data_IF_256198420950
#
_entry.id   IF_256198420950
#
_cell.length_a   1.000
_cell.length_b   1.000
_cell.length_c   1.000
_cell.angle_alpha   90.00
_cell.angle_beta   90.00
_cell.angle_gamma   90.00
#
_symmetry.space_group_name_H-M   'P 1'
#
loop_
_entity.id
_entity.type
_entity.pdbx_description
1 polymer ?
2 water ?
#
# COMPACT_ATOMS: atom_id res chain seq x y z
N UNK A 2 21.88 -26.42 3.75
CA UNK A 2 21.72 -25.38 4.75
C UNK A 2 20.42 -24.63 4.47
N UNK A 3 19.70 -24.30 5.53
CA UNK A 3 18.44 -23.58 5.40
C UNK A 3 18.56 -22.19 5.99
N UNK A 4 17.80 -21.25 5.45
CA UNK A 4 17.66 -19.93 6.03
C UNK A 4 16.19 -19.63 6.20
N UNK A 5 15.81 -19.18 7.39
CA UNK A 5 14.49 -18.64 7.66
C UNK A 5 14.60 -17.12 7.78
N UNK A 6 13.90 -16.42 6.91
CA UNK A 6 14.00 -14.97 6.85
C UNK A 6 12.62 -14.34 7.04
N UNK A 7 12.46 -13.57 8.11
CA UNK A 7 11.22 -12.86 8.39
C UNK A 7 11.31 -11.43 7.84
N UNK A 8 10.34 -11.08 7.00
CA UNK A 8 10.38 -9.81 6.30
C UNK A 8 9.13 -9.00 6.59
N UNK A 9 9.32 -7.79 7.07
CA UNK A 9 8.23 -6.87 7.34
C UNK A 9 8.08 -5.91 6.15
N UNK A 10 6.86 -5.77 5.64
CA UNK A 10 6.60 -4.90 4.48
C UNK A 10 5.98 -3.61 4.98
N UNK A 11 6.33 -2.50 4.35
CA UNK A 11 5.65 -1.23 4.63
C UNK A 11 4.17 -1.31 4.22
N UNK A 12 3.90 -1.79 2.99
CA UNK A 12 2.51 -1.77 2.47
C UNK A 12 2.13 -2.95 1.57
N UNK A 13 3.12 -3.61 0.97
CA UNK A 13 2.86 -4.57 -0.09
C UNK A 13 3.98 -4.56 -1.11
N UNK A 14 3.69 -4.92 -2.35
CA UNK A 14 4.74 -5.01 -3.35
C UNK A 14 4.18 -4.89 -4.76
N UNK A 15 5.07 -4.62 -5.71
CA UNK A 15 4.73 -4.75 -7.10
C UNK A 15 5.81 -5.55 -7.83
N UNK A 16 5.38 -6.59 -8.56
CA UNK A 16 6.30 -7.35 -9.39
C UNK A 16 5.78 -7.36 -10.82
N UNK A 17 6.38 -6.53 -11.66
CA UNK A 17 5.84 -6.33 -12.99
C UNK A 17 6.06 -7.51 -13.95
N UNK A 18 6.78 -8.54 -13.51
CA UNK A 18 6.84 -9.78 -14.29
C UNK A 18 5.47 -10.46 -14.40
N UNK A 19 4.48 -9.94 -13.69
CA UNK A 19 3.10 -10.37 -13.89
C UNK A 19 2.72 -10.18 -15.37
N UNK A 20 3.40 -9.26 -16.05
CA UNK A 20 3.11 -8.98 -17.44
C UNK A 20 3.59 -10.04 -18.42
N UNK A 21 4.45 -10.94 -17.96
CA UNK A 21 4.98 -11.99 -18.84
C UNK A 21 3.92 -13.05 -19.14
N UNK A 22 4.04 -13.69 -20.30
CA UNK A 22 3.08 -14.70 -20.72
C UNK A 22 3.09 -15.96 -19.85
N UNK A 23 4.25 -16.28 -19.27
CA UNK A 23 4.38 -17.50 -18.47
C UNK A 23 3.60 -17.38 -17.15
N UNK A 24 3.82 -16.27 -16.46
CA UNK A 24 3.35 -16.06 -15.10
C UNK A 24 1.85 -15.80 -14.96
N UNK A 25 1.30 -15.99 -13.74
CA UNK A 25 -0.05 -15.53 -13.46
C UNK A 25 -0.13 -14.04 -13.79
N UNK A 26 -1.33 -13.53 -14.11
CA UNK A 26 -1.47 -12.11 -14.50
C UNK A 26 -1.51 -11.15 -13.31
N UNK A 27 -1.60 -11.71 -12.11
CA UNK A 27 -1.47 -10.95 -10.87
C UNK A 27 -0.92 -11.91 -9.80
N UNK A 28 -0.45 -11.35 -8.68
CA UNK A 28 0.27 -12.18 -7.71
C UNK A 28 -0.25 -11.97 -6.31
N UNK A 29 -0.61 -13.04 -5.63
CA UNK A 29 -0.87 -12.95 -4.18
C UNK A 29 0.45 -12.64 -3.44
N UNK A 30 1.55 -13.25 -3.90
CA UNK A 30 2.84 -13.06 -3.21
C UNK A 30 3.98 -12.67 -4.14
N UNK A 31 5.04 -12.08 -3.58
CA UNK A 31 6.21 -11.82 -4.42
C UNK A 31 6.73 -13.12 -5.01
N UNK A 32 6.96 -13.16 -6.34
CA UNK A 32 7.52 -14.37 -6.95
C UNK A 32 8.86 -14.77 -6.36
N UNK A 33 9.17 -16.07 -6.36
CA UNK A 33 10.45 -16.52 -5.81
C UNK A 33 11.67 -15.97 -6.58
N UNK A 34 11.57 -15.75 -7.88
CA UNK A 34 12.71 -15.14 -8.57
C UNK A 34 12.87 -13.68 -8.14
N UNK A 35 11.77 -13.06 -7.72
CA UNK A 35 11.81 -11.68 -7.23
C UNK A 35 12.55 -11.61 -5.89
N UNK A 36 12.24 -12.54 -5.00
CA UNK A 36 12.93 -12.65 -3.74
C UNK A 36 14.41 -12.96 -3.96
N UNK A 37 14.70 -13.89 -4.87
CA UNK A 37 16.09 -14.23 -5.20
C UNK A 37 16.83 -13.04 -5.81
N UNK A 38 16.14 -12.27 -6.66
CA UNK A 38 16.75 -11.07 -7.23
C UNK A 38 17.14 -10.06 -6.18
N UNK A 39 16.35 -9.98 -5.09
CA UNK A 39 16.66 -9.08 -3.99
C UNK A 39 17.90 -9.54 -3.24
N UNK A 40 18.00 -10.85 -3.00
CA UNK A 40 19.22 -11.41 -2.42
C UNK A 40 20.43 -11.06 -3.32
N UNK A 41 20.28 -11.32 -4.62
CA UNK A 41 21.35 -11.05 -5.57
C UNK A 41 21.78 -9.59 -5.55
N UNK A 42 20.80 -8.68 -5.57
CA UNK A 42 21.09 -7.25 -5.47
C UNK A 42 21.85 -6.89 -4.20
N UNK A 43 21.46 -7.51 -3.08
CA UNK A 43 22.10 -7.21 -1.80
C UNK A 43 23.54 -7.69 -1.80
N UNK A 44 23.78 -8.82 -2.48
CA UNK A 44 25.12 -9.36 -2.61
C UNK A 44 25.98 -8.48 -3.51
N UNK A 45 25.41 -8.05 -4.62
CA UNK A 45 26.12 -7.21 -5.58
C UNK A 45 26.55 -5.89 -4.96
N UNK A 46 25.64 -5.23 -4.25
CA UNK A 46 25.93 -3.97 -3.58
C UNK A 46 27.08 -4.11 -2.58
N UNK A 47 27.01 -5.14 -1.75
CA UNK A 47 28.06 -5.43 -0.79
C UNK A 47 29.37 -5.80 -1.49
N UNK A 48 29.56 -5.28 -2.70
CA UNK A 48 30.75 -5.56 -3.50
C UNK A 48 30.85 -4.53 -4.63
N UNK A 49 30.33 -4.91 -5.79
CA UNK A 49 30.29 -4.06 -6.98
C UNK A 49 29.51 -4.71 -8.10
N UNK A 50 28.73 -3.88 -8.81
CA UNK A 50 27.91 -4.31 -9.95
C UNK A 50 26.98 -5.49 -9.63
N UNK A 55 24.82 -7.37 -12.38
CA UNK A 55 25.17 -8.37 -13.39
C UNK A 55 26.43 -9.16 -13.01
N UNK A 56 26.30 -10.26 -12.25
CA UNK A 56 25.04 -10.75 -11.65
C UNK A 56 23.88 -11.10 -12.59
N UNK A 57 23.91 -12.29 -13.18
CA UNK A 57 24.95 -13.28 -12.93
C UNK A 57 24.73 -14.05 -11.64
N UNK A 58 24.64 -13.32 -10.53
CA UNK A 58 24.54 -13.93 -9.20
C UNK A 58 23.23 -14.65 -9.02
N UNK A 59 22.16 -14.14 -9.60
CA UNK A 59 20.86 -14.76 -9.42
C UNK A 59 20.84 -16.16 -10.02
N UNK A 60 21.50 -16.35 -11.16
CA UNK A 60 21.58 -17.68 -11.74
C UNK A 60 22.45 -18.60 -10.89
N UNK A 61 23.45 -18.02 -10.22
CA UNK A 61 24.28 -18.79 -9.29
C UNK A 61 23.45 -19.27 -8.09
N UNK A 62 22.61 -18.38 -7.56
CA UNK A 62 21.74 -18.77 -6.45
C UNK A 62 20.81 -19.90 -6.89
N UNK A 63 20.26 -19.76 -8.09
CA UNK A 63 19.30 -20.71 -8.61
C UNK A 63 19.90 -22.09 -8.82
N UNK A 64 21.18 -22.14 -9.17
CA UNK A 64 21.84 -23.42 -9.37
C UNK A 64 22.05 -24.14 -8.04
N UNK A 65 22.23 -23.38 -6.97
CA UNK A 65 22.45 -23.99 -5.66
C UNK A 65 21.16 -24.16 -4.84
N UNK A 66 20.05 -23.67 -5.37
CA UNK A 66 18.80 -23.67 -4.62
C UNK A 66 18.12 -25.03 -4.64
N UNK A 67 17.77 -25.56 -3.47
CA UNK A 67 17.00 -26.79 -3.39
C UNK A 67 15.52 -26.53 -3.12
N UNK A 68 15.23 -25.45 -2.38
CA UNK A 68 13.85 -25.17 -2.00
C UNK A 68 13.65 -23.70 -1.72
N UNK A 69 12.47 -23.19 -2.04
CA UNK A 69 12.08 -21.87 -1.59
C UNK A 69 10.58 -21.85 -1.40
N UNK A 70 10.17 -21.60 -0.16
CA UNK A 70 8.76 -21.54 0.21
C UNK A 70 8.55 -20.35 1.14
N UNK A 71 7.30 -19.96 1.34
CA UNK A 71 7.00 -18.81 2.17
C UNK A 71 5.59 -18.92 2.70
N UNK A 72 5.32 -18.16 3.76
CA UNK A 72 4.00 -18.08 4.34
C UNK A 72 3.82 -16.75 5.06
N UNK A 73 2.57 -16.28 5.09
CA UNK A 73 2.24 -15.04 5.79
C UNK A 73 2.26 -15.36 7.28
N UNK A 74 2.71 -14.41 8.09
CA UNK A 74 2.69 -14.57 9.54
C UNK A 74 1.50 -13.84 10.13
N UNK A 75 1.06 -12.76 9.50
CA UNK A 75 0.02 -11.95 10.11
C UNK A 75 -0.75 -11.10 9.10
N UNK A 76 -0.80 -11.55 7.85
CA UNK A 76 -1.37 -10.71 6.82
C UNK A 76 -2.04 -11.52 5.73
N UNK A 77 -2.82 -10.82 4.91
CA UNK A 77 -3.53 -11.45 3.81
C UNK A 77 -3.38 -10.50 2.59
N UNK A 78 -3.05 -11.07 1.43
CA UNK A 78 -2.82 -10.20 0.25
C UNK A 78 -4.11 -9.65 -0.33
N UNK A 79 -4.04 -8.45 -0.89
CA UNK A 79 -5.21 -7.90 -1.55
C UNK A 79 -4.71 -7.38 -2.89
N UNK A 80 -4.94 -8.14 -3.94
CA UNK A 80 -4.40 -7.78 -5.25
C UNK A 80 -5.17 -6.58 -5.78
N UNK A 81 -4.50 -5.73 -6.57
CA UNK A 81 -5.25 -4.61 -7.13
C UNK A 81 -6.32 -5.11 -8.08
N UNK A 82 -6.12 -6.32 -8.62
CA UNK A 82 -7.17 -6.90 -9.43
C UNK A 82 -8.42 -7.18 -8.59
N UNK A 83 -8.24 -7.58 -7.33
CA UNK A 83 -9.35 -7.75 -6.38
C UNK A 83 -10.01 -6.40 -6.07
N UNK A 84 -9.18 -5.40 -5.81
CA UNK A 84 -9.63 -4.07 -5.50
C UNK A 84 -10.45 -3.44 -6.63
N UNK A 85 -9.92 -3.51 -7.86
CA UNK A 85 -10.58 -2.87 -8.98
C UNK A 85 -11.87 -3.61 -9.32
N UNK A 86 -11.92 -4.89 -8.98
CA UNK A 86 -13.15 -5.69 -9.08
C UNK A 86 -14.21 -5.24 -8.06
N UNK A 87 -13.84 -5.17 -6.78
CA UNK A 87 -14.74 -4.65 -5.76
C UNK A 87 -15.30 -3.31 -6.21
N UNK A 88 -14.45 -2.45 -6.76
CA UNK A 88 -14.95 -1.20 -7.34
C UNK A 88 -15.77 -1.47 -8.61
N UNK A 89 -16.83 -2.28 -8.47
CA UNK A 89 -17.68 -2.63 -9.60
C UNK A 89 -18.45 -3.92 -9.32
N UNK A 103 -12.04 1.44 -19.77
CA UNK A 103 -12.08 0.47 -18.68
C UNK A 103 -11.02 -0.63 -18.84
N UNK A 104 -11.44 -1.89 -18.74
CA UNK A 104 -10.50 -3.02 -18.68
C UNK A 104 -9.64 -3.28 -19.95
N UNK A 105 -8.92 -2.25 -20.39
CA UNK A 105 -7.70 -2.44 -21.14
C UNK A 105 -6.64 -2.63 -20.05
N UNK A 106 -7.02 -2.33 -18.81
CA UNK A 106 -6.09 -2.47 -17.69
C UNK A 106 -5.81 -3.93 -17.30
N UNK A 107 -6.48 -4.86 -17.96
CA UNK A 107 -6.15 -6.27 -17.80
C UNK A 107 -4.96 -6.66 -18.66
N UNK A 108 -4.51 -5.75 -19.53
CA UNK A 108 -3.36 -6.03 -20.36
C UNK A 108 -2.27 -4.97 -20.18
N UNK A 109 -1.13 -5.39 -19.64
CA UNK A 109 0.03 -4.50 -19.51
C UNK A 109 -0.31 -3.20 -18.75
N UNK A 110 -1.12 -3.30 -17.70
CA UNK A 110 -1.41 -2.16 -16.85
C UNK A 110 -0.16 -1.68 -16.12
N UNK A 111 -0.06 -0.36 -15.88
CA UNK A 111 1.03 0.19 -15.06
C UNK A 111 1.08 -0.45 -13.67
N UNK A 112 -0.06 -0.94 -13.20
CA UNK A 112 -0.17 -1.48 -11.85
C UNK A 112 -0.18 -3.01 -11.89
N UNK A 113 0.41 -3.60 -12.91
CA UNK A 113 0.40 -5.04 -13.06
C UNK A 113 1.27 -5.64 -11.94
N UNK A 114 0.78 -6.70 -11.30
CA UNK A 114 1.53 -7.36 -10.24
C UNK A 114 1.63 -6.56 -8.95
N UNK A 115 0.77 -5.56 -8.79
CA UNK A 115 0.79 -4.74 -7.57
C UNK A 115 -0.24 -5.24 -6.57
N UNK A 116 0.21 -5.45 -5.34
CA UNK A 116 -0.57 -6.14 -4.33
C UNK A 116 -0.37 -5.52 -2.96
N UNK A 117 -1.47 -5.25 -2.27
CA UNK A 117 -1.37 -4.72 -0.91
C UNK A 117 -1.32 -5.90 0.07
N UNK A 118 -0.50 -5.80 1.11
CA UNK A 118 -0.53 -6.83 2.15
C UNK A 118 -1.24 -6.24 3.34
N UNK A 119 -2.42 -6.77 3.64
CA UNK A 119 -3.25 -6.25 4.72
C UNK A 119 -2.95 -7.00 6.01
N UNK A 120 -2.47 -6.29 7.02
CA UNK A 120 -2.21 -6.91 8.30
C UNK A 120 -3.51 -7.29 9.01
N UNK A 121 -3.47 -8.42 9.70
CA UNK A 121 -4.60 -8.89 10.49
C UNK A 121 -4.47 -8.47 11.96
N UNK A 122 -3.38 -7.81 12.30
CA UNK A 122 -3.24 -7.26 13.64
C UNK A 122 -2.62 -5.87 13.54
N UNK A 123 -2.14 -5.32 14.65
CA UNK A 123 -1.65 -3.93 14.58
C UNK A 123 -0.21 -3.83 14.13
N UNK A 124 0.41 -4.95 13.77
CA UNK A 124 1.78 -4.88 13.28
C UNK A 124 1.82 -4.69 11.78
N UNK A 125 2.99 -4.26 11.29
CA UNK A 125 3.24 -4.21 9.85
C UNK A 125 3.11 -5.64 9.30
N UNK A 126 2.68 -5.78 8.04
CA UNK A 126 2.51 -7.13 7.50
C UNK A 126 3.86 -7.84 7.31
N UNK A 127 3.91 -9.12 7.68
CA UNK A 127 5.14 -9.89 7.63
C UNK A 127 4.97 -11.21 6.88
N UNK A 128 6.01 -11.58 6.14
CA UNK A 128 6.06 -12.88 5.45
C UNK A 128 7.36 -13.57 5.82
N UNK A 129 7.32 -14.89 6.04
CA UNK A 129 8.52 -15.66 6.32
C UNK A 129 8.90 -16.52 5.11
N UNK A 130 10.16 -16.43 4.69
CA UNK A 130 10.70 -17.30 3.65
C UNK A 130 11.58 -18.38 4.26
N UNK A 131 11.53 -19.56 3.66
CA UNK A 131 12.36 -20.68 4.08
C UNK A 131 13.04 -21.14 2.80
N UNK A 132 14.34 -20.88 2.72
CA UNK A 132 15.15 -21.25 1.57
C UNK A 132 16.12 -22.35 1.97
N UNK A 133 16.37 -23.28 1.06
CA UNK A 133 17.34 -24.34 1.32
C UNK A 133 18.34 -24.34 0.15
N UNK A 134 19.63 -24.34 0.47
CA UNK A 134 20.69 -24.42 -0.54
C UNK A 134 21.57 -25.67 -0.39
N UNK A 135 22.17 -26.11 -1.49
CA UNK A 135 23.01 -27.29 -1.48
C UNK A 135 24.24 -27.06 -0.60
N UNK A 136 24.73 -25.82 -0.59
CA UNK A 136 25.73 -25.40 0.40
C UNK A 136 25.53 -23.94 0.79
N UNK A 137 26.35 -23.44 1.71
CA UNK A 137 26.25 -22.04 2.13
C UNK A 137 26.40 -21.11 0.92
N UNK A 138 25.29 -20.61 0.41
CA UNK A 138 25.30 -19.81 -0.82
C UNK A 138 25.29 -18.31 -0.56
N UNK A 139 25.03 -17.90 0.67
CA UNK A 139 25.00 -16.47 0.97
C UNK A 139 25.33 -16.16 2.43
N UNK A 140 26.18 -15.15 2.63
CA UNK A 140 26.48 -14.67 3.97
C UNK A 140 25.19 -14.30 4.68
N UNK A 141 25.06 -14.77 5.91
CA UNK A 141 23.87 -14.49 6.71
C UNK A 141 23.68 -12.98 6.87
N UNK A 142 24.78 -12.25 7.06
CA UNK A 142 24.70 -10.81 7.22
C UNK A 142 24.05 -10.13 6.03
N UNK A 143 24.29 -10.67 4.83
CA UNK A 143 23.76 -10.07 3.60
C UNK A 143 22.24 -10.09 3.58
N UNK A 144 21.66 -11.19 4.06
CA UNK A 144 20.22 -11.33 4.11
C UNK A 144 19.59 -10.18 4.87
N UNK A 145 20.26 -9.71 5.92
CA UNK A 145 19.73 -8.61 6.73
C UNK A 145 19.61 -7.29 5.94
N UNK A 146 20.32 -7.21 4.82
CA UNK A 146 20.46 -5.97 4.05
C UNK A 146 19.42 -5.81 2.92
N UNK A 147 18.41 -6.66 2.92
CA UNK A 147 17.37 -6.57 1.91
C UNK A 147 16.39 -5.45 2.28
N UNK A 148 16.24 -4.46 1.39
CA UNK A 148 15.40 -3.28 1.66
C UNK A 148 14.23 -3.13 0.68
N UNK A 149 14.26 -3.93 -0.39
CA UNK A 149 13.10 -3.97 -1.27
C UNK A 149 12.92 -5.34 -1.92
N UNK A 150 11.68 -5.71 -2.12
CA UNK A 150 11.36 -6.96 -2.81
C UNK A 150 10.31 -6.62 -3.87
N UNK A 151 10.73 -6.57 -5.12
CA UNK A 151 9.87 -6.09 -6.18
C UNK A 151 10.37 -4.75 -6.65
N UNK A 152 9.45 -3.84 -6.93
CA UNK A 152 9.76 -2.50 -7.44
C UNK A 152 10.44 -1.65 -6.37
N UNK A 153 10.98 -0.52 -6.79
CA UNK A 153 11.60 0.46 -5.90
C UNK A 153 10.72 0.83 -4.71
N UNK A 154 9.42 0.94 -4.95
CA UNK A 154 8.42 1.33 -3.92
C UNK A 154 8.13 0.18 -2.92
N UNK A 155 8.52 -1.05 -3.26
CA UNK A 155 8.19 -2.22 -2.44
C UNK A 155 9.16 -2.39 -1.27
N UNK A 156 9.15 -1.42 -0.35
CA UNK A 156 10.14 -1.33 0.70
C UNK A 156 9.88 -2.35 1.81
N UNK A 157 10.95 -2.96 2.31
CA UNK A 157 10.82 -3.88 3.43
C UNK A 157 11.94 -3.69 4.45
N UNK A 158 11.77 -4.31 5.61
CA UNK A 158 12.85 -4.50 6.58
C UNK A 158 12.90 -5.98 7.00
N UNK A 159 14.08 -6.58 6.92
CA UNK A 159 14.27 -7.92 7.46
C UNK A 159 14.33 -7.83 8.98
N UNK A 160 13.49 -8.59 9.67
CA UNK A 160 13.41 -8.50 11.13
C UNK A 160 13.96 -9.72 11.85
N UNK A 161 14.24 -10.79 11.12
CA UNK A 161 14.95 -11.93 11.70
C UNK A 161 15.48 -12.80 10.59
N UNK A 162 16.67 -13.35 10.83
CA UNK A 162 17.29 -14.32 9.95
C UNK A 162 17.83 -15.44 10.83
N UNK A 163 17.59 -16.67 10.43
CA UNK A 163 18.14 -17.81 11.15
C UNK A 163 18.69 -18.83 10.15
N UNK A 164 19.97 -19.17 10.32
CA UNK A 164 20.58 -20.24 9.55
C UNK A 164 20.34 -21.55 10.28
N UNK A 165 19.82 -22.55 9.58
CA UNK A 165 19.43 -23.81 10.22
C UNK A 165 19.97 -25.02 9.47
N UNK A 166 20.25 -26.09 10.22
CA UNK A 166 20.54 -27.37 9.59
C UNK A 166 19.21 -27.99 9.20
N UNK A 167 19.14 -28.59 8.01
CA UNK A 167 17.90 -29.23 7.57
C UNK A 167 18.06 -30.74 7.37
N UNK A 168 16.97 -31.47 7.52
CA UNK A 168 16.91 -32.90 7.24
C UNK A 168 16.08 -33.12 5.98
N UNK A 169 16.53 -34.01 5.10
CA UNK A 169 15.78 -34.31 3.88
C UNK A 169 14.87 -35.51 4.10
N UNK A 170 13.58 -35.35 3.81
CA UNK A 170 12.60 -36.42 3.97
C UNK A 170 11.77 -36.59 2.69
N UNK A 171 11.14 -37.75 2.55
CA UNK A 171 10.09 -37.88 1.53
C UNK A 171 8.88 -38.63 2.11
N UNK A 172 7.87 -38.90 1.29
CA UNK A 172 6.65 -39.50 1.81
C UNK A 172 5.67 -38.44 2.27
N UNK A 173 4.86 -38.78 3.28
CA UNK A 173 3.80 -37.90 3.74
C UNK A 173 4.31 -36.92 4.81
N UNK A 174 4.08 -35.63 4.59
CA UNK A 174 4.55 -34.59 5.50
C UNK A 174 3.44 -33.57 5.66
N UNK A 175 3.52 -32.77 6.71
CA UNK A 175 2.63 -31.61 6.81
C UNK A 175 3.46 -30.34 6.60
N UNK A 176 2.87 -29.33 5.96
CA UNK A 176 3.59 -28.09 5.68
C UNK A 176 2.63 -26.93 5.76
N UNK A 177 3.13 -25.78 6.22
CA UNK A 177 2.37 -24.55 6.17
C UNK A 177 3.09 -23.52 5.29
N UNK A 178 4.06 -24.00 4.51
CA UNK A 178 4.72 -23.17 3.49
C UNK A 178 4.23 -23.47 2.08
N UNK A 179 4.29 -22.47 1.21
CA UNK A 179 4.02 -22.68 -0.20
C UNK A 179 4.91 -23.79 -0.74
N UNK A 180 4.48 -24.44 -1.81
CA UNK A 180 5.29 -25.48 -2.42
C UNK A 180 5.01 -25.64 -3.89
N UNK A 181 6.00 -26.11 -4.65
CA UNK A 181 5.76 -26.34 -6.07
C UNK A 181 4.81 -27.53 -6.25
N UNK A 182 3.84 -27.38 -7.14
CA UNK A 182 2.82 -28.41 -7.33
C UNK A 182 3.04 -29.09 -8.68
N UNK A 183 4.06 -29.92 -8.78
CA UNK A 183 4.33 -30.61 -10.04
C UNK A 183 4.27 -32.12 -9.78
N UNK A 184 4.39 -32.93 -10.83
CA UNK A 184 4.26 -34.37 -10.64
C UNK A 184 5.31 -34.85 -9.66
N UNK A 185 4.87 -35.63 -8.68
CA UNK A 185 5.75 -36.07 -7.61
C UNK A 185 5.36 -35.42 -6.30
N UNK A 186 4.58 -34.35 -6.40
CA UNK A 186 4.07 -33.67 -5.23
C UNK A 186 2.57 -33.75 -5.26
N UNK A 187 1.96 -34.32 -4.23
CA UNK A 187 0.51 -34.45 -4.20
C UNK A 187 -0.10 -33.91 -2.91
N UNK A 188 -0.98 -32.92 -3.04
CA UNK A 188 -1.70 -32.41 -1.89
C UNK A 188 -2.81 -33.39 -1.50
N UNK A 189 -2.54 -34.20 -0.47
CA UNK A 189 -3.46 -35.27 -0.03
C UNK A 189 -4.72 -34.75 0.69
N UNK A 190 -4.54 -33.73 1.52
CA UNK A 190 -5.64 -33.13 2.24
C UNK A 190 -5.29 -31.75 2.80
N UNK A 191 -6.22 -30.83 2.71
CA UNK A 191 -6.06 -29.52 3.33
C UNK A 191 -6.52 -29.61 4.77
N UNK A 192 -5.64 -29.31 5.72
CA UNK A 192 -6.00 -29.33 7.14
C UNK A 192 -6.61 -28.02 7.62
N UNK A 193 -6.07 -26.90 7.15
CA UNK A 193 -6.68 -25.59 7.43
C UNK A 193 -6.63 -24.72 6.18
N UNK A 194 -7.73 -23.98 5.99
CA UNK A 194 -8.07 -23.45 4.68
C UNK A 194 -7.37 -22.24 4.14
N UNK A 195 -7.55 -22.18 2.82
CA UNK A 195 -6.99 -21.23 1.91
C UNK A 195 -5.61 -21.65 1.41
N UNK A 196 -5.65 -22.46 0.37
CA UNK A 196 -4.50 -22.77 -0.45
C UNK A 196 -4.84 -22.45 -1.91
N UNK A 197 -4.25 -21.37 -2.40
CA UNK A 197 -4.48 -20.95 -3.77
C UNK A 197 -3.43 -21.55 -4.72
N UNK A 198 -3.53 -21.20 -6.00
CA UNK A 198 -2.59 -21.61 -7.04
C UNK A 198 -1.97 -20.35 -7.62
N UNK A 199 -0.70 -20.41 -7.98
CA UNK A 199 -0.07 -19.26 -8.61
C UNK A 199 1.08 -19.74 -9.47
N UNK A 200 1.22 -19.16 -10.66
CA UNK A 200 2.30 -19.58 -11.57
C UNK A 200 3.40 -18.54 -11.62
N UNK A 201 4.63 -18.98 -11.36
CA UNK A 201 5.79 -18.09 -11.28
C UNK A 201 6.86 -18.51 -12.29
N UNK A 202 7.82 -17.60 -12.56
CA UNK A 202 9.07 -18.02 -13.17
C UNK A 202 9.79 -19.05 -12.28
N UNK A 203 10.34 -20.09 -12.91
CA UNK A 203 10.99 -21.17 -12.18
C UNK A 203 12.29 -20.69 -11.55
N UNK A 204 12.41 -20.81 -10.21
CA UNK A 204 13.65 -20.29 -9.61
C UNK A 204 14.77 -21.32 -9.63
N UNK A 205 14.48 -22.55 -10.00
CA UNK A 205 15.46 -23.62 -9.95
C UNK A 205 16.24 -23.65 -11.25
N UNK A 206 17.56 -23.58 -11.14
CA UNK A 206 18.42 -23.68 -12.31
C UNK A 206 19.20 -24.98 -12.25
N UNK A 207 19.58 -25.49 -13.41
CA UNK A 207 20.42 -26.68 -13.48
C UNK A 207 21.85 -26.30 -13.88
N UNK A 208 22.82 -26.93 -13.22
CA UNK A 208 24.24 -26.71 -13.54
C UNK A 208 24.49 -26.62 -15.04
N UNK A 218 13.76 -33.36 -13.73
CA UNK A 218 12.95 -33.75 -14.88
C UNK A 218 11.62 -33.00 -14.86
N UNK A 219 10.84 -33.24 -13.80
CA UNK A 219 9.54 -32.61 -13.67
C UNK A 219 9.68 -31.18 -13.21
N UNK A 220 10.79 -30.91 -12.53
CA UNK A 220 11.14 -29.54 -12.18
C UNK A 220 12.23 -29.07 -13.14
N UNK A 221 12.83 -30.06 -13.80
CA UNK A 221 13.87 -29.85 -14.83
C UNK A 221 14.43 -28.44 -14.85
N UNK A 222 14.34 -27.85 -16.04
CA UNK A 222 14.64 -26.46 -16.25
C UNK A 222 13.53 -25.93 -17.14
N UNK A 223 12.30 -26.09 -16.70
CA UNK A 223 11.16 -25.49 -17.38
C UNK A 223 11.14 -24.01 -17.00
N UNK A 224 10.41 -23.20 -17.76
CA UNK A 224 10.46 -21.76 -17.56
C UNK A 224 9.55 -21.28 -16.42
N UNK A 225 8.40 -21.94 -16.28
CA UNK A 225 7.41 -21.59 -15.26
C UNK A 225 7.12 -22.76 -14.32
N UNK A 226 6.71 -22.46 -13.10
CA UNK A 226 6.38 -23.50 -12.13
C UNK A 226 5.04 -23.16 -11.43
N UNK A 227 4.21 -24.16 -11.22
CA UNK A 227 2.97 -24.00 -10.50
C UNK A 227 3.20 -24.21 -9.00
N UNK A 228 2.76 -23.26 -8.17
CA UNK A 228 2.88 -23.38 -6.71
C UNK A 228 1.51 -23.41 -6.06
N UNK A 229 1.40 -24.11 -4.95
CA UNK A 229 0.28 -23.92 -4.04
C UNK A 229 0.77 -22.93 -2.99
N UNK A 230 -0.07 -21.98 -2.61
CA UNK A 230 0.32 -20.91 -1.70
C UNK A 230 -0.72 -20.76 -0.62
N UNK A 231 -0.28 -20.58 0.64
CA UNK A 231 -1.27 -20.42 1.71
C UNK A 231 -1.77 -18.99 1.81
N UNK A 232 -3.06 -18.85 2.12
CA UNK A 232 -3.71 -17.56 2.29
C UNK A 232 -4.38 -17.58 3.66
N UNK A 234 -6.63 -16.50 6.67
CA UNK A 234 -7.92 -15.83 6.80
C UNK A 234 -8.16 -15.30 8.21
N UNK A 235 -7.31 -15.69 9.14
CA UNK A 235 -7.44 -15.27 10.52
C UNK A 235 -6.06 -15.24 11.14
N UNK A 236 -5.86 -14.30 12.05
CA UNK A 236 -4.57 -14.18 12.74
C UNK A 236 -4.22 -15.47 13.48
N UNK A 237 -5.23 -16.27 13.81
CA UNK A 237 -4.98 -17.47 14.62
C UNK A 237 -4.91 -18.78 13.84
N UNK A 238 -5.33 -18.75 12.58
CA UNK A 238 -5.31 -19.97 11.78
C UNK A 238 -4.28 -19.91 10.66
N UNK A 239 -3.16 -20.59 10.84
CA UNK A 239 -2.17 -20.73 9.79
C UNK A 239 -2.58 -21.86 8.80
N UNK A 240 -2.70 -21.53 7.51
CA UNK A 240 -3.06 -22.59 6.57
C UNK A 240 -2.08 -23.76 6.65
N UNK A 241 -2.61 -24.98 6.59
CA UNK A 241 -1.77 -26.16 6.71
C UNK A 241 -2.32 -27.27 5.81
N UNK A 242 -1.43 -28.05 5.21
CA UNK A 242 -1.89 -29.21 4.46
C UNK A 242 -0.96 -30.42 4.60
N UNK A 243 -1.53 -31.58 4.29
CA UNK A 243 -0.77 -32.83 4.21
C UNK A 243 -0.37 -33.07 2.76
N UNK A 244 0.91 -33.31 2.56
CA UNK A 244 1.42 -33.44 1.19
C UNK A 244 2.26 -34.70 1.07
N UNK A 245 2.05 -35.44 -0.01
CA UNK A 245 2.88 -36.61 -0.30
C UNK A 245 3.96 -36.18 -1.27
N UNK A 246 5.21 -36.50 -0.94
CA UNK A 246 6.33 -36.01 -1.74
C UNK A 246 7.25 -37.14 -2.19
N UNK A 247 7.48 -37.24 -3.49
CA UNK A 247 8.37 -38.23 -4.05
C UNK A 247 8.87 -37.80 -5.42
N UNK A 248 9.45 -38.71 -6.18
CA UNK A 248 9.96 -38.39 -7.50
C UNK A 248 11.16 -37.46 -7.40
N UNK A 249 11.14 -36.37 -8.18
CA UNK A 249 12.23 -35.38 -8.14
C UNK A 249 12.20 -34.44 -6.91
N UNK A 250 11.24 -34.65 -6.01
CA UNK A 250 11.02 -33.69 -4.93
C UNK A 250 11.26 -34.30 -3.57
N UNK A 251 11.63 -33.45 -2.62
CA UNK A 251 11.89 -33.84 -1.25
C UNK A 251 11.36 -32.76 -0.33
N UNK A 252 11.08 -33.14 0.90
CA UNK A 252 10.73 -32.20 1.96
C UNK A 252 11.97 -31.90 2.79
N UNK A 253 12.18 -30.64 3.14
CA UNK A 253 13.31 -30.25 3.96
C UNK A 253 12.79 -29.70 5.28
N UNK A 254 13.31 -30.24 6.38
CA UNK A 254 12.76 -29.94 7.69
C UNK A 254 13.80 -29.40 8.65
N UNK A 255 13.40 -28.38 9.40
CA UNK A 255 14.21 -27.86 10.50
C UNK A 255 13.25 -27.62 11.66
N UNK A 256 13.33 -28.48 12.67
CA UNK A 256 12.36 -28.41 13.75
C UNK A 256 10.98 -28.60 13.16
N UNK A 257 10.07 -27.68 13.46
CA UNK A 257 8.71 -27.79 12.93
C UNK A 257 8.53 -27.24 11.53
N UNK A 258 9.53 -26.54 11.01
CA UNK A 258 9.38 -25.87 9.71
C UNK A 258 9.70 -26.86 8.59
N UNK A 259 8.76 -27.02 7.68
CA UNK A 259 8.93 -27.94 6.55
C UNK A 259 8.68 -27.25 5.22
N UNK A 260 9.63 -27.35 4.31
CA UNK A 260 9.41 -26.80 2.99
C UNK A 260 9.72 -27.84 1.91
N UNK A 261 8.93 -27.84 0.85
CA UNK A 261 9.10 -28.83 -0.22
C UNK A 261 9.96 -28.23 -1.32
N UNK A 262 10.96 -28.98 -1.77
CA UNK A 262 11.80 -28.53 -2.86
C UNK A 262 12.23 -29.70 -3.75
N UNK A 263 13.30 -29.50 -4.52
CA UNK A 263 13.76 -30.53 -5.42
C UNK A 263 14.85 -31.34 -4.74
N UNK A 264 15.07 -32.55 -5.23
CA UNK A 264 16.24 -33.30 -4.80
C UNK A 264 17.47 -32.68 -5.48
N UNK B 2 -2.88 34.23 0.71
CA UNK B 2 -2.00 33.37 -0.08
C UNK B 2 -2.49 31.92 -0.20
N UNK B 3 -2.36 31.34 -1.38
CA UNK B 3 -2.81 29.99 -1.62
C UNK B 3 -1.74 29.01 -2.05
N UNK B 4 -1.94 27.73 -1.72
CA UNK B 4 -1.06 26.66 -2.20
C UNK B 4 -1.86 25.57 -2.86
N UNK B 5 -1.46 25.19 -4.07
CA UNK B 5 -1.97 24.01 -4.72
C UNK B 5 -0.92 22.92 -4.56
N UNK B 6 -1.30 21.79 -3.99
CA UNK B 6 -0.35 20.70 -3.72
C UNK B 6 -0.89 19.40 -4.28
N UNK B 7 -0.17 18.84 -5.27
CA UNK B 7 -0.54 17.57 -5.90
C UNK B 7 0.27 16.45 -5.29
N UNK B 8 -0.41 15.44 -4.78
CA UNK B 8 0.24 14.38 -4.00
C UNK B 8 -0.07 13.03 -4.63
N UNK B 9 0.97 12.24 -4.91
CA UNK B 9 0.79 10.87 -5.37
C UNK B 9 0.90 9.90 -4.20
N UNK B 10 -0.01 8.94 -4.15
CA UNK B 10 -0.02 7.92 -3.08
C UNK B 10 0.48 6.59 -3.62
N UNK B 11 1.15 5.82 -2.78
CA UNK B 11 1.54 4.47 -3.14
C UNK B 11 0.35 3.54 -3.21
N UNK B 12 -0.50 3.58 -2.17
CA UNK B 12 -1.60 2.64 -2.06
C UNK B 12 -2.87 3.23 -1.44
N UNK B 13 -2.73 4.29 -0.66
CA UNK B 13 -3.83 4.78 0.15
C UNK B 13 -3.31 5.31 1.47
N UNK B 14 -4.13 5.28 2.51
CA UNK B 14 -3.74 5.92 3.76
C UNK B 14 -4.48 5.27 4.91
N UNK B 15 -4.02 5.55 6.13
CA UNK B 15 -4.78 5.19 7.32
C UNK B 15 -4.76 6.35 8.29
N UNK B 16 -5.95 6.73 8.75
CA UNK B 16 -6.06 7.80 9.74
C UNK B 16 -6.88 7.27 10.90
N UNK B 17 -6.19 6.83 11.94
CA UNK B 17 -6.85 6.18 13.08
C UNK B 17 -7.79 7.09 13.89
N UNK B 18 -7.69 8.40 13.71
CA UNK B 18 -8.70 9.28 14.33
C UNK B 18 -10.13 8.96 13.89
N UNK B 19 -10.29 8.07 12.90
CA UNK B 19 -11.62 7.54 12.59
C UNK B 19 -12.23 6.88 13.83
N UNK B 20 -11.36 6.45 14.74
CA UNK B 20 -11.78 5.82 15.98
C UNK B 20 -12.49 6.76 16.95
N UNK B 21 -12.28 8.06 16.79
CA UNK B 21 -12.90 9.05 17.68
C UNK B 21 -14.41 9.17 17.47
N UNK B 22 -15.16 9.49 18.52
CA UNK B 22 -16.61 9.61 18.35
C UNK B 22 -16.98 10.86 17.56
N UNK B 23 -16.10 11.85 17.55
CA UNK B 23 -16.37 13.12 16.86
C UNK B 23 -16.22 13.06 15.33
N UNK B 24 -15.56 12.03 14.82
CA UNK B 24 -15.34 11.91 13.37
C UNK B 24 -16.22 10.81 12.79
N UNK B 25 -16.37 10.78 11.48
CA UNK B 25 -17.00 9.63 10.82
C UNK B 25 -16.23 8.34 11.15
N UNK B 26 -16.90 7.18 11.06
CA UNK B 26 -16.24 5.92 11.46
C UNK B 26 -15.27 5.40 10.41
N UNK B 27 -15.35 5.92 9.19
CA UNK B 27 -14.44 5.56 8.10
C UNK B 27 -14.25 6.79 7.23
N UNK B 28 -13.15 6.86 6.47
CA UNK B 28 -12.82 8.06 5.69
C UNK B 28 -12.61 7.75 4.21
N UNK B 29 -13.29 8.50 3.37
CA UNK B 29 -12.99 8.47 1.94
C UNK B 29 -11.65 9.13 1.65
N UNK B 30 -11.34 10.17 2.41
CA UNK B 30 -10.13 10.96 2.19
C UNK B 30 -9.38 11.19 3.48
N UNK B 31 -8.07 11.45 3.38
CA UNK B 31 -7.31 11.87 4.56
C UNK B 31 -7.94 13.13 5.16
N UNK B 32 -8.17 13.14 6.47
CA UNK B 32 -8.77 14.33 7.11
C UNK B 32 -7.89 15.58 6.99
N UNK B 33 -8.52 16.76 7.03
CA UNK B 33 -7.76 18.01 6.91
C UNK B 33 -6.70 18.16 8.02
N UNK B 34 -7.00 17.74 9.24
CA UNK B 34 -5.99 17.85 10.32
C UNK B 34 -4.84 16.86 10.10
N UNK B 35 -5.13 15.80 9.36
CA UNK B 35 -4.12 14.79 9.04
C UNK B 35 -3.15 15.36 8.00
N UNK B 36 -3.68 16.10 7.02
CA UNK B 36 -2.83 16.75 6.04
C UNK B 36 -2.03 17.86 6.72
N UNK B 37 -2.69 18.66 7.55
CA UNK B 37 -1.96 19.73 8.23
C UNK B 37 -0.94 19.15 9.21
N UNK B 38 -1.23 17.99 9.76
CA UNK B 38 -0.30 17.28 10.63
C UNK B 38 0.95 16.90 9.87
N UNK B 39 0.80 16.55 8.59
CA UNK B 39 1.96 16.23 7.76
C UNK B 39 2.80 17.47 7.49
N UNK B 40 2.15 18.60 7.20
CA UNK B 40 2.86 19.85 6.99
C UNK B 40 3.67 20.20 8.24
N UNK B 41 3.04 20.02 9.41
CA UNK B 41 3.70 20.30 10.68
C UNK B 41 4.93 19.39 10.91
N UNK B 42 4.80 18.11 10.60
CA UNK B 42 5.94 17.21 10.73
C UNK B 42 7.09 17.65 9.80
N UNK B 43 6.77 17.99 8.55
CA UNK B 43 7.77 18.50 7.62
C UNK B 43 8.50 19.72 8.20
N UNK B 44 7.74 20.63 8.81
CA UNK B 44 8.35 21.79 9.47
C UNK B 44 9.27 21.34 10.60
N UNK B 45 8.74 20.52 11.51
CA UNK B 45 9.48 20.06 12.67
C UNK B 45 10.78 19.36 12.30
N UNK B 46 10.78 18.66 11.16
CA UNK B 46 11.96 17.90 10.74
C UNK B 46 12.97 18.75 9.95
N UNK B 47 12.58 19.95 9.55
CA UNK B 47 13.43 20.78 8.70
C UNK B 47 14.59 21.40 9.47
N UNK B 48 15.81 21.01 9.10
CA UNK B 48 17.01 21.49 9.80
C UNK B 48 17.24 22.98 9.59
N UNK B 49 16.70 23.52 8.51
CA UNK B 49 16.88 24.93 8.19
C UNK B 49 15.96 25.86 8.98
N UNK B 50 15.06 25.27 9.76
CA UNK B 50 14.19 26.02 10.65
C UNK B 50 14.53 25.69 12.10
N UNK B 51 14.87 26.71 12.88
CA UNK B 51 15.22 26.52 14.27
C UNK B 51 14.10 25.84 15.05
N UNK B 52 14.49 25.10 16.08
CA UNK B 52 13.55 24.40 16.94
C UNK B 52 12.39 25.28 17.42
N UNK B 53 12.69 26.37 18.12
CA UNK B 53 11.62 27.21 18.68
C UNK B 53 10.80 27.95 17.62
N UNK B 54 11.46 28.37 16.54
CA UNK B 54 10.77 29.04 15.45
C UNK B 54 9.79 28.06 14.77
N UNK B 55 10.26 26.83 14.54
CA UNK B 55 9.43 25.78 13.97
C UNK B 55 8.16 25.54 14.79
N UNK B 56 8.32 25.42 16.11
CA UNK B 56 7.17 25.26 17.04
C UNK B 56 6.15 26.38 16.93
N UNK B 57 6.64 27.61 16.92
CA UNK B 57 5.74 28.75 16.79
C UNK B 57 4.99 28.66 15.48
N UNK B 58 5.70 28.34 14.40
CA UNK B 58 5.06 28.29 13.08
C UNK B 58 3.94 27.25 13.06
N UNK B 59 4.24 26.08 13.62
CA UNK B 59 3.27 24.99 13.71
C UNK B 59 2.07 25.38 14.56
N UNK B 60 2.34 26.01 15.71
CA UNK B 60 1.27 26.40 16.61
C UNK B 60 0.29 27.40 15.97
N UNK B 61 0.75 28.13 14.97
CA UNK B 61 -0.06 29.14 14.30
C UNK B 61 -0.77 28.63 13.02
N UNK B 62 -0.48 27.41 12.57
CA UNK B 62 -1.07 26.90 11.33
C UNK B 62 -2.59 27.04 11.32
N UNK B 63 -3.24 26.52 12.35
CA UNK B 63 -4.69 26.54 12.43
C UNK B 63 -5.27 27.94 12.45
N UNK B 64 -4.55 28.87 13.08
CA UNK B 64 -4.99 30.24 13.20
C UNK B 64 -4.83 31.01 11.91
N UNK B 65 -3.81 30.66 11.11
CA UNK B 65 -3.59 31.34 9.85
C UNK B 65 -4.44 30.75 8.71
N UNK B 66 -4.99 29.56 8.93
CA UNK B 66 -5.77 28.85 7.92
C UNK B 66 -7.13 29.49 7.61
N UNK B 67 -7.34 29.78 6.33
CA UNK B 67 -8.62 30.29 5.85
C UNK B 67 -9.42 29.22 5.10
N UNK B 68 -8.72 28.30 4.43
CA UNK B 68 -9.43 27.30 3.63
C UNK B 68 -8.58 26.08 3.46
N UNK B 69 -9.22 24.92 3.49
CA UNK B 69 -8.55 23.71 3.05
C UNK B 69 -9.56 22.82 2.35
N UNK B 70 -9.35 22.58 1.07
CA UNK B 70 -10.21 21.72 0.29
C UNK B 70 -9.33 20.80 -0.54
N UNK B 71 -9.92 19.74 -1.11
CA UNK B 71 -9.16 18.79 -1.89
C UNK B 71 -10.08 18.07 -2.86
N UNK B 72 -9.48 17.42 -3.85
CA UNK B 72 -10.22 16.64 -4.84
C UNK B 72 -9.31 15.59 -5.45
N UNK B 73 -9.88 14.46 -5.83
CA UNK B 73 -9.11 13.44 -6.52
C UNK B 73 -8.87 13.94 -7.94
N UNK B 74 -7.69 13.68 -8.48
CA UNK B 74 -7.40 14.04 -9.86
C UNK B 74 -7.64 12.88 -10.83
N UNK B 75 -7.47 11.66 -10.34
CA UNK B 75 -7.51 10.48 -11.21
C UNK B 75 -7.89 9.20 -10.48
N UNK B 76 -8.52 9.30 -9.32
CA UNK B 76 -8.70 8.11 -8.50
C UNK B 76 -9.97 8.11 -7.68
N UNK B 77 -10.27 6.93 -7.14
CA UNK B 77 -11.47 6.68 -6.35
C UNK B 77 -11.07 5.91 -5.09
N UNK B 78 -11.68 6.25 -3.95
CA UNK B 78 -11.28 5.51 -2.74
C UNK B 78 -12.12 4.26 -2.52
N UNK B 79 -11.51 3.25 -1.90
CA UNK B 79 -12.23 2.08 -1.43
C UNK B 79 -11.90 1.85 0.04
N UNK B 80 -12.88 2.10 0.92
CA UNK B 80 -12.64 2.00 2.35
C UNK B 80 -12.53 0.54 2.79
N UNK B 81 -11.65 0.26 3.74
CA UNK B 81 -11.49 -1.10 4.22
C UNK B 81 -12.76 -1.65 4.86
N UNK B 82 -13.62 -0.77 5.34
CA UNK B 82 -14.89 -1.24 5.88
C UNK B 82 -15.71 -1.99 4.82
N UNK B 83 -15.66 -1.50 3.58
CA UNK B 83 -16.32 -2.16 2.44
C UNK B 83 -15.63 -3.45 1.98
N UNK B 84 -14.32 -3.41 1.87
CA UNK B 84 -13.55 -4.60 1.53
C UNK B 84 -13.80 -5.71 2.54
N UNK B 85 -13.77 -5.35 3.82
CA UNK B 85 -13.86 -6.32 4.90
C UNK B 85 -15.22 -6.97 5.08
N UNK B 86 -16.29 -6.20 4.81
CA UNK B 86 -17.65 -6.73 4.90
C UNK B 86 -17.85 -7.87 3.93
N UNK B 87 -17.27 -7.73 2.74
CA UNK B 87 -17.30 -8.79 1.76
C UNK B 87 -16.49 -10.00 2.21
N UNK B 88 -15.22 -9.78 2.52
CA UNK B 88 -14.31 -10.88 2.87
C UNK B 88 -14.82 -11.76 4.00
N UNK B 89 -15.69 -11.22 4.85
CA UNK B 89 -16.23 -12.00 5.96
C UNK B 89 -16.91 -13.30 5.50
N UNK B 90 -16.85 -13.57 4.20
CA UNK B 90 -17.16 -14.89 3.62
C UNK B 90 -18.65 -15.16 3.46
N UNK B 105 -16.13 -9.31 10.28
CA UNK B 105 -15.65 -8.05 9.72
C UNK B 105 -15.21 -7.11 10.84
N UNK B 106 -15.88 -7.20 11.99
CA UNK B 106 -15.51 -6.44 13.17
C UNK B 106 -14.04 -6.65 13.54
N UNK B 107 -13.61 -7.90 13.46
CA UNK B 107 -12.23 -8.27 13.78
C UNK B 107 -11.25 -7.71 12.75
N UNK B 108 -11.65 -7.75 11.48
CA UNK B 108 -10.83 -7.21 10.41
C UNK B 108 -10.75 -5.69 10.49
N UNK B 109 -11.87 -5.05 10.86
CA UNK B 109 -11.94 -3.59 10.88
C UNK B 109 -11.13 -2.97 12.01
N UNK B 110 -10.90 -3.73 13.08
CA UNK B 110 -10.21 -3.15 14.23
C UNK B 110 -8.83 -2.59 13.90
N UNK B 111 -7.93 -3.41 13.35
CA UNK B 111 -6.63 -2.86 12.97
C UNK B 111 -6.72 -1.94 11.73
N UNK B 112 -7.87 -1.95 11.06
CA UNK B 112 -8.06 -1.22 9.81
C UNK B 112 -8.84 0.10 9.98
N UNK B 113 -8.92 0.58 11.20
CA UNK B 113 -9.71 1.77 11.49
C UNK B 113 -9.18 2.97 10.70
N UNK B 114 -10.03 3.60 9.90
CA UNK B 114 -9.62 4.75 9.13
C UNK B 114 -8.72 4.44 7.95
N UNK B 115 -8.67 3.17 7.55
CA UNK B 115 -7.80 2.76 6.45
C UNK B 115 -8.54 2.62 5.14
N UNK B 116 -7.94 3.16 4.07
CA UNK B 116 -8.63 3.29 2.79
C UNK B 116 -7.67 3.13 1.64
N UNK B 117 -8.08 2.41 0.62
CA UNK B 117 -7.25 2.21 -0.56
C UNK B 117 -7.63 3.25 -1.59
N UNK B 118 -6.65 3.76 -2.35
CA UNK B 118 -6.94 4.63 -3.48
C UNK B 118 -6.63 3.87 -4.78
N UNK B 119 -7.55 3.92 -5.73
CA UNK B 119 -7.32 3.24 -7.00
C UNK B 119 -7.49 4.21 -8.16
N UNK B 120 -6.55 4.20 -9.10
CA UNK B 120 -6.60 5.17 -10.18
C UNK B 120 -7.43 4.69 -11.37
N UNK B 121 -8.13 5.62 -11.99
CA UNK B 121 -8.96 5.28 -13.13
C UNK B 121 -8.09 4.80 -14.29
N UNK B 122 -6.89 5.35 -14.41
CA UNK B 122 -5.92 4.93 -15.42
C UNK B 122 -4.81 4.01 -14.90
N UNK B 123 -5.00 3.44 -13.70
CA UNK B 123 -4.00 2.54 -13.09
C UNK B 123 -2.62 3.18 -12.88
N UNK B 124 -2.55 4.49 -13.03
CA UNK B 124 -1.35 5.23 -12.65
C UNK B 124 -1.40 5.51 -11.15
N UNK B 125 -0.42 6.23 -10.63
CA UNK B 125 -0.41 6.48 -9.18
C UNK B 125 -1.58 7.41 -8.83
N UNK B 126 -2.36 7.03 -7.82
CA UNK B 126 -3.50 7.87 -7.41
C UNK B 126 -3.02 9.23 -6.97
N UNK B 127 -3.64 10.30 -7.47
CA UNK B 127 -3.27 11.65 -7.10
C UNK B 127 -4.43 12.43 -6.51
N UNK B 128 -4.13 13.19 -5.46
CA UNK B 128 -5.11 14.07 -4.84
C UNK B 128 -4.49 15.47 -4.81
N UNK B 129 -5.30 16.49 -5.09
CA UNK B 129 -4.83 17.86 -5.02
C UNK B 129 -5.46 18.59 -3.84
N UNK B 130 -4.61 19.19 -3.01
CA UNK B 130 -5.09 20.06 -1.94
C UNK B 130 -4.96 21.49 -2.39
N UNK B 131 -5.93 22.31 -1.97
CA UNK B 131 -5.90 23.76 -2.16
C UNK B 131 -6.03 24.38 -0.76
N UNK B 132 -4.94 24.94 -0.24
CA UNK B 132 -4.98 25.58 1.07
C UNK B 132 -4.85 27.08 0.89
N UNK B 133 -5.49 27.83 1.78
CA UNK B 133 -5.41 29.28 1.75
C UNK B 133 -5.11 29.74 3.16
N UNK B 134 -4.14 30.64 3.29
CA UNK B 134 -3.73 31.16 4.60
C UNK B 134 -3.81 32.69 4.59
N UNK B 135 -3.99 33.28 5.76
CA UNK B 135 -4.00 34.75 5.91
C UNK B 135 -2.68 35.41 5.51
N UNK B 136 -1.60 34.65 5.63
CA UNK B 136 -0.27 35.15 5.28
C UNK B 136 0.59 33.95 4.88
N UNK B 137 1.84 34.18 4.48
CA UNK B 137 2.69 33.09 4.04
C UNK B 137 3.12 32.21 5.22
N UNK B 138 2.27 31.26 5.60
CA UNK B 138 2.49 30.49 6.82
C UNK B 138 3.59 29.43 6.74
N UNK B 139 3.97 29.03 5.53
CA UNK B 139 5.07 28.07 5.38
C UNK B 139 5.87 28.20 4.08
N UNK B 140 7.19 28.10 4.20
CA UNK B 140 8.07 28.11 3.03
C UNK B 140 7.62 27.03 2.05
N UNK B 141 7.61 27.39 0.77
CA UNK B 141 7.13 26.51 -0.27
C UNK B 141 7.91 25.20 -0.31
N UNK B 142 9.20 25.28 -0.02
CA UNK B 142 10.09 24.12 -0.11
C UNK B 142 9.72 23.01 0.88
N UNK B 143 9.10 23.41 1.99
CA UNK B 143 8.72 22.45 3.03
C UNK B 143 7.58 21.53 2.58
N UNK B 144 6.72 22.05 1.71
CA UNK B 144 5.60 21.27 1.20
C UNK B 144 6.10 20.11 0.34
N UNK B 145 7.23 20.32 -0.34
CA UNK B 145 7.81 19.27 -1.19
C UNK B 145 8.33 18.09 -0.39
N UNK B 146 8.51 18.28 0.91
CA UNK B 146 9.17 17.29 1.75
C UNK B 146 8.19 16.37 2.47
N UNK B 147 6.90 16.49 2.19
CA UNK B 147 5.90 15.59 2.78
C UNK B 147 5.99 14.19 2.18
N UNK B 148 6.24 13.18 3.03
CA UNK B 148 6.41 11.80 2.57
C UNK B 148 5.35 10.82 3.11
N UNK B 149 4.52 11.27 4.04
CA UNK B 149 3.41 10.46 4.47
C UNK B 149 2.25 11.31 4.96
N UNK B 150 1.03 10.81 4.78
CA UNK B 150 -0.16 11.51 5.23
C UNK B 150 -1.00 10.45 5.93
N UNK B 151 -1.05 10.53 7.25
CA UNK B 151 -1.65 9.52 8.08
C UNK B 151 -0.57 8.71 8.79
N UNK B 152 -0.77 7.40 8.84
CA UNK B 152 0.18 6.50 9.46
C UNK B 152 1.53 6.54 8.74
N UNK B 153 2.57 6.00 9.38
CA UNK B 153 3.88 6.01 8.77
C UNK B 153 3.93 5.17 7.49
N UNK B 154 3.04 4.19 7.38
CA UNK B 154 2.93 3.37 6.16
C UNK B 154 2.15 4.05 5.00
N UNK B 155 1.45 5.15 5.30
CA UNK B 155 0.71 5.91 4.28
C UNK B 155 1.62 6.80 3.40
N UNK B 156 2.48 6.15 2.64
CA UNK B 156 3.54 6.82 1.88
C UNK B 156 3.04 7.64 0.69
N UNK B 157 3.58 8.84 0.53
CA UNK B 157 3.21 9.66 -0.59
C UNK B 157 4.44 10.34 -1.19
N UNK B 158 4.25 10.93 -2.36
CA UNK B 158 5.22 11.87 -2.92
C UNK B 158 4.49 13.12 -3.42
N UNK B 159 4.99 14.29 -3.04
CA UNK B 159 4.47 15.53 -3.59
C UNK B 159 5.07 15.71 -4.97
N UNK B 160 4.23 15.86 -5.99
CA UNK B 160 4.74 15.99 -7.36
C UNK B 160 4.54 17.40 -7.95
N UNK B 161 3.74 18.23 -7.28
CA UNK B 161 3.63 19.62 -7.70
C UNK B 161 3.18 20.50 -6.55
N UNK B 162 3.73 21.72 -6.51
CA UNK B 162 3.38 22.73 -5.52
C UNK B 162 3.38 24.07 -6.24
N UNK B 163 2.25 24.79 -6.16
CA UNK B 163 2.20 26.14 -6.68
C UNK B 163 1.67 27.09 -5.62
N UNK B 164 2.38 28.19 -5.42
CA UNK B 164 1.91 29.27 -4.57
C UNK B 164 1.20 30.27 -5.47
N UNK B 165 -0.01 30.66 -5.09
CA UNK B 165 -0.85 31.48 -5.94
C UNK B 165 -1.52 32.58 -5.15
N UNK B 166 -1.80 33.68 -5.83
CA UNK B 166 -2.62 34.75 -5.26
C UNK B 166 -4.06 34.30 -5.40
N UNK B 167 -4.85 34.56 -4.36
CA UNK B 167 -6.26 34.22 -4.41
C UNK B 167 -7.12 35.48 -4.32
N UNK B 168 -8.29 35.42 -4.96
CA UNK B 168 -9.29 36.47 -4.82
C UNK B 168 -10.47 35.90 -4.06
N UNK B 169 -11.01 36.70 -3.15
CA UNK B 169 -12.08 36.27 -2.26
C UNK B 169 -13.43 36.69 -2.81
N UNK B 170 -14.36 35.74 -2.90
CA UNK B 170 -15.69 36.04 -3.44
C UNK B 170 -16.78 35.43 -2.59
N UNK B 171 -18.00 35.95 -2.72
CA UNK B 171 -19.17 35.31 -2.16
C UNK B 171 -20.28 35.27 -3.19
N UNK B 172 -21.44 34.74 -2.81
CA UNK B 172 -22.51 34.55 -3.78
C UNK B 172 -22.50 33.15 -4.36
N UNK B 173 -22.79 33.07 -5.66
CA UNK B 173 -22.89 31.79 -6.33
C UNK B 173 -21.59 31.45 -7.03
N UNK B 174 -21.02 30.30 -6.67
CA UNK B 174 -19.79 29.83 -7.31
C UNK B 174 -19.94 28.36 -7.73
N UNK B 175 -19.09 27.89 -8.61
CA UNK B 175 -19.01 26.46 -8.87
C UNK B 175 -17.65 25.98 -8.36
N UNK B 176 -17.60 24.78 -7.80
CA UNK B 176 -16.37 24.26 -7.24
C UNK B 176 -16.30 22.78 -7.51
N UNK B 177 -15.08 22.26 -7.64
CA UNK B 177 -14.87 20.84 -7.71
C UNK B 177 -14.01 20.34 -6.55
N UNK B 178 -13.88 21.19 -5.53
CA UNK B 178 -13.16 20.85 -4.29
C UNK B 178 -14.14 20.52 -3.18
N UNK B 179 -13.69 19.70 -2.22
CA UNK B 179 -14.45 19.50 -0.99
C UNK B 179 -14.68 20.86 -0.33
N UNK B 180 -15.76 20.95 0.46
CA UNK B 180 -16.10 22.19 1.16
C UNK B 180 -16.86 21.92 2.46
N UNK B 181 -16.67 22.80 3.47
CA UNK B 181 -17.42 22.65 4.73
C UNK B 181 -18.90 22.93 4.47
N UNK B 182 -19.73 22.04 4.98
CA UNK B 182 -21.14 22.12 4.67
C UNK B 182 -21.82 22.52 5.94
N UNK B 183 -21.54 23.74 6.37
CA UNK B 183 -22.02 24.29 7.62
C UNK B 183 -22.88 25.54 7.38
N UNK B 184 -23.63 25.93 8.41
CA UNK B 184 -24.52 27.09 8.35
C UNK B 184 -23.87 28.28 7.65
N UNK B 185 -24.47 28.72 6.55
CA UNK B 185 -23.94 29.83 5.77
C UNK B 185 -23.44 29.40 4.40
N UNK B 186 -23.31 28.09 4.20
CA UNK B 186 -22.92 27.56 2.90
C UNK B 186 -24.08 26.70 2.40
N UNK B 187 -24.61 27.03 1.22
CA UNK B 187 -25.72 26.23 0.73
C UNK B 187 -25.49 25.72 -0.69
N UNK B 188 -25.67 24.42 -0.85
CA UNK B 188 -25.62 23.81 -2.16
C UNK B 188 -26.78 24.38 -2.96
N UNK B 189 -26.50 24.86 -4.16
CA UNK B 189 -27.59 25.22 -5.06
C UNK B 189 -27.95 23.99 -5.90
N UNK B 190 -26.94 23.25 -6.33
CA UNK B 190 -27.20 22.10 -7.18
C UNK B 190 -25.94 21.35 -7.52
N UNK B 191 -26.04 20.04 -7.63
CA UNK B 191 -24.92 19.22 -8.09
C UNK B 191 -24.90 19.22 -9.62
N UNK B 192 -23.78 19.57 -10.22
CA UNK B 192 -23.65 19.54 -11.68
C UNK B 192 -23.23 18.17 -12.19
N UNK B 193 -22.31 17.53 -11.49
CA UNK B 193 -21.89 16.17 -11.82
C UNK B 193 -21.50 15.38 -10.57
N UNK B 194 -21.89 14.10 -10.54
CA UNK B 194 -21.78 13.25 -9.36
C UNK B 194 -20.32 12.82 -9.19
N UNK B 195 -19.94 12.31 -8.02
CA UNK B 195 -20.78 12.16 -6.83
C UNK B 195 -20.24 13.04 -5.70
N UNK B 196 -21.10 13.40 -4.76
CA UNK B 196 -20.71 14.21 -3.60
C UNK B 196 -21.18 13.59 -2.31
N UNK B 197 -20.23 13.06 -1.55
CA UNK B 197 -20.50 12.40 -0.27
C UNK B 197 -20.40 13.36 0.91
N UNK B 198 -20.74 12.87 2.11
CA UNK B 198 -20.58 13.65 3.34
C UNK B 198 -19.52 12.99 4.20
N UNK B 199 -18.75 13.79 4.94
CA UNK B 199 -17.77 13.20 5.82
C UNK B 199 -17.50 14.14 6.99
N UNK B 200 -17.41 13.60 8.20
CA UNK B 200 -17.19 14.43 9.38
C UNK B 200 -15.75 14.31 9.87
N UNK B 201 -15.07 15.44 10.00
CA UNK B 201 -13.66 15.48 10.39
C UNK B 201 -13.48 16.29 11.66
N UNK B 202 -12.28 16.23 12.25
CA UNK B 202 -11.89 17.22 13.24
C UNK B 202 -11.72 18.58 12.57
N UNK B 203 -12.18 19.62 13.25
CA UNK B 203 -12.14 20.99 12.72
C UNK B 203 -10.71 21.50 12.61
N UNK B 204 -10.26 21.83 11.38
CA UNK B 204 -8.86 22.25 11.26
C UNK B 204 -8.66 23.72 11.59
N UNK B 205 -9.74 24.46 11.81
CA UNK B 205 -9.65 25.91 11.96
C UNK B 205 -9.37 26.33 13.39
N UNK B 206 -8.38 27.21 13.54
CA UNK B 206 -8.08 27.89 14.80
C UNK B 206 -7.86 26.90 15.94
N UNK B 223 -17.61 23.34 17.42
CA UNK B 223 -16.36 23.87 16.89
C UNK B 223 -15.31 22.75 16.83
N UNK B 224 -15.57 21.67 17.55
CA UNK B 224 -14.84 20.44 17.34
C UNK B 224 -15.67 19.66 16.33
N UNK B 225 -15.03 19.19 15.26
CA UNK B 225 -15.73 18.48 14.19
C UNK B 225 -16.46 19.41 13.22
N UNK B 226 -16.33 19.09 11.94
CA UNK B 226 -16.95 19.88 10.89
C UNK B 226 -17.47 18.88 9.87
N UNK B 227 -18.65 19.14 9.33
CA UNK B 227 -19.21 18.29 8.27
C UNK B 227 -18.72 18.85 6.94
N UNK B 228 -18.18 17.98 6.08
CA UNK B 228 -17.75 18.37 4.74
C UNK B 228 -18.57 17.67 3.67
N UNK B 229 -18.77 18.32 2.52
CA UNK B 229 -19.12 17.63 1.28
C UNK B 229 -17.82 17.30 0.55
N UNK B 230 -17.71 16.10 0.02
CA UNK B 230 -16.49 15.68 -0.66
C UNK B 230 -16.80 15.03 -2.00
N UNK B 231 -16.03 15.39 -3.03
CA UNK B 231 -16.30 14.87 -4.38
C UNK B 231 -15.73 13.46 -4.53
N UNK B 232 -16.46 12.59 -5.21
CA UNK B 232 -15.99 11.24 -5.45
C UNK B 232 -16.04 10.99 -6.94
N UNK B 234 -16.24 8.82 -9.97
CA UNK B 234 -16.71 7.47 -10.27
C UNK B 234 -16.54 7.04 -11.73
N UNK B 235 -16.45 8.00 -12.65
CA UNK B 235 -16.35 7.67 -14.07
C UNK B 235 -15.17 8.38 -14.73
N UNK B 236 -14.72 7.85 -15.87
CA UNK B 236 -13.68 8.51 -16.63
C UNK B 236 -14.28 9.67 -17.44
N UNK B 237 -15.59 9.84 -17.40
CA UNK B 237 -16.23 10.83 -18.27
C UNK B 237 -16.60 12.15 -17.58
N UNK B 238 -16.76 12.15 -16.26
CA UNK B 238 -17.13 13.39 -15.57
C UNK B 238 -16.34 13.66 -14.28
N UNK B 239 -16.02 14.93 -14.08
CA UNK B 239 -15.39 15.40 -12.86
C UNK B 239 -16.44 15.97 -11.94
N UNK B 240 -16.45 15.53 -10.67
CA UNK B 240 -17.48 16.03 -9.76
C UNK B 240 -17.47 17.56 -9.70
N UNK B 241 -18.66 18.16 -9.71
CA UNK B 241 -18.78 19.61 -9.71
C UNK B 241 -20.12 20.01 -9.13
N UNK B 242 -20.16 21.11 -8.40
CA UNK B 242 -21.45 21.61 -7.94
C UNK B 242 -21.47 23.12 -7.83
N UNK B 243 -22.68 23.66 -7.75
CA UNK B 243 -22.93 25.08 -7.56
C UNK B 243 -23.27 25.31 -6.09
N UNK B 244 -22.59 26.26 -5.49
CA UNK B 244 -22.76 26.52 -4.07
C UNK B 244 -23.00 28.00 -3.81
N UNK B 245 -23.94 28.31 -2.90
CA UNK B 245 -24.19 29.67 -2.46
C UNK B 245 -23.39 29.92 -1.18
N UNK B 246 -22.49 30.89 -1.20
CA UNK B 246 -21.65 31.14 -0.04
C UNK B 246 -21.75 32.59 0.45
N UNK B 247 -21.99 32.74 1.74
CA UNK B 247 -22.04 34.04 2.38
C UNK B 247 -21.85 33.87 3.87
N UNK B 248 -22.15 34.92 4.63
CA UNK B 248 -22.00 34.86 6.07
C UNK B 248 -20.53 34.76 6.45
N UNK B 249 -20.22 33.81 7.32
CA UNK B 249 -18.86 33.65 7.80
C UNK B 249 -17.97 32.91 6.79
N UNK B 250 -18.57 32.42 5.71
CA UNK B 250 -17.81 31.66 4.73
C UNK B 250 -17.56 32.45 3.43
N UNK B 251 -16.43 32.18 2.78
CA UNK B 251 -16.08 32.83 1.53
C UNK B 251 -15.47 31.84 0.57
N UNK B 252 -15.48 32.18 -0.72
CA UNK B 252 -14.82 31.39 -1.75
C UNK B 252 -13.48 32.02 -2.07
N UNK B 253 -12.46 31.21 -2.25
CA UNK B 253 -11.16 31.71 -2.65
C UNK B 253 -10.85 31.12 -4.00
N UNK B 254 -10.49 31.99 -4.94
CA UNK B 254 -10.32 31.57 -6.33
C UNK B 254 -8.94 31.88 -6.85
N UNK B 255 -8.39 30.95 -7.60
CA UNK B 255 -7.14 31.14 -8.31
C UNK B 255 -7.26 30.47 -9.66
N UNK B 256 -7.39 31.25 -10.73
CA UNK B 256 -7.63 30.66 -12.03
C UNK B 256 -8.91 29.85 -11.98
N UNK B 257 -8.86 28.60 -12.43
CA UNK B 257 -10.03 27.75 -12.39
C UNK B 257 -10.32 27.12 -11.03
N UNK B 258 -9.35 27.16 -10.12
CA UNK B 258 -9.51 26.49 -8.82
C UNK B 258 -10.28 27.37 -7.81
N UNK B 259 -11.34 26.81 -7.22
CA UNK B 259 -12.15 27.52 -6.25
C UNK B 259 -12.38 26.69 -5.00
N UNK B 260 -11.97 27.22 -3.85
CA UNK B 260 -12.19 26.51 -2.59
C UNK B 260 -12.94 27.40 -1.60
N UNK B 261 -13.91 26.82 -0.92
CA UNK B 261 -14.67 27.55 0.08
C UNK B 261 -13.97 27.44 1.42
N UNK B 262 -13.86 28.55 2.14
CA UNK B 262 -13.28 28.54 3.46
C UNK B 262 -13.87 29.66 4.31
N UNK B 263 -13.23 29.96 5.45
CA UNK B 263 -13.77 30.99 6.34
C UNK B 263 -13.30 32.38 5.96
N UNK B 264 -14.00 33.36 6.52
CA UNK B 264 -13.90 34.76 6.13
C UNK B 264 -12.53 35.45 6.24
N UNK B 265 -12.05 35.69 7.46
CA UNK B 265 -10.97 36.67 7.67
C UNK B 265 -9.67 36.28 6.99
#
# INVERSE_FOLDING_TARGET
>A
XIGYLVDVEFVWGFQARIAGLSKTSPSFYYPPPTTFLGAVAEAIAKDKGIGEQRGKEIISELGENLLAIGWKALNCTPLRYSDINRILAVKITSGVLYPNPQDLAKSFDSPARGKTILSSLNDEAPKIRWFLVFKEEAVEEKILWKIHRIGSKESRVAVVDVKKVKVTQKDGLISTDYSFPAEDGVELRGILSQRWEFEVYLNPFEVKYSEKENPLXSYISGKKAVLYRIPIXTSIFSTPECLVEVGGDFKAYEAGGEVVIGRCS
>B
XIGYLVDVEFVWGFQARIAGLSKTSPSFYYPPPTTFLGAVAEAIAKDKGIGEQRGKEIISELGENLLAIGWKALNCTPLRYSDINRILAVKITSGVLYPNPQDLAKSFDSPARGKTILSSLNDEAPKIRWFLVFKEEAVEEKILWKIHRIGSKESRVAVVDVKKVKVTQKDGLISTDYSFPAEDGVELRGILSQRWEFEVYLNPFEVKYSEKENPLXSYISGKKAVLYRIPIXTSIFSTPECLVEVGGDFKAYEAGGEVVIGRCS
#
